data_IF_120849656586
#
_entry.id   IF_120849656586
#
_cell.length_a   1.000
_cell.length_b   1.000
_cell.length_c   1.000
_cell.angle_alpha   90.00
_cell.angle_beta   90.00
_cell.angle_gamma   90.00
#
_symmetry.space_group_name_H-M   'P 1'
#
loop_
_entity.id
_entity.type
_entity.pdbx_description
1 polymer ?
#
# COMPACT_ATOMS: atom_id res chain seq x y z
N UNK A 1 60.08 -28.72 -11.61
CA UNK A 1 60.10 -27.83 -10.61
C UNK A 1 60.44 -26.28 -11.12
N UNK A 2 59.75 -25.32 -10.74
CA UNK A 2 59.72 -24.22 -10.53
C UNK A 2 60.13 -23.59 -12.38
N UNK A 3 59.59 -21.96 -12.18
CA UNK A 3 58.78 -21.06 -11.67
C UNK A 3 58.17 -20.19 -13.02
N UNK A 4 57.02 -19.81 -12.83
CA UNK A 4 56.68 -18.38 -12.82
C UNK A 4 56.92 -17.15 -14.26
N UNK A 5 56.13 -15.94 -14.50
CA UNK A 5 56.33 -15.16 -15.16
C UNK A 5 56.72 -14.31 -16.78
N UNK A 6 55.68 -14.17 -16.61
CA UNK A 6 55.73 -12.71 -17.49
C UNK A 6 54.48 -11.73 -17.13
N UNK A 7 54.77 -10.67 -16.88
CA UNK A 7 53.73 -9.37 -16.46
C UNK A 7 54.23 -8.38 -17.76
N UNK A 8 53.28 -7.99 -17.83
CA UNK A 8 53.14 -6.05 -18.95
C UNK A 8 53.42 -5.25 -18.03
N UNK A 9 54.22 -4.53 -18.10
CA UNK A 9 54.36 -2.78 -17.63
C UNK A 9 53.51 -2.27 -18.57
N UNK A 10 52.74 -0.90 -17.78
CA UNK A 10 52.87 0.28 -17.89
C UNK A 10 52.20 1.34 -16.98
N UNK A 11 52.69 2.41 -16.91
CA UNK A 11 52.85 2.94 -16.01
C UNK A 11 51.99 4.70 -16.24
N UNK A 12 51.86 5.25 -15.01
CA UNK A 12 51.17 6.44 -14.32
C UNK A 12 50.94 7.24 -16.08
N UNK A 13 49.72 7.94 -15.96
CA UNK A 13 49.49 9.31 -16.11
C UNK A 13 48.95 10.15 -15.26
N UNK A 14 48.93 11.73 -14.91
CA UNK A 14 49.23 12.10 -13.76
C UNK A 14 47.42 12.69 -13.60
N UNK A 15 47.61 13.57 -12.22
CA UNK A 15 46.41 14.49 -11.45
C UNK A 15 46.21 15.42 -11.54
N UNK A 16 45.20 16.00 -12.12
CA UNK A 16 45.01 17.79 -12.05
C UNK A 16 43.48 17.56 -12.59
N UNK A 17 42.91 18.81 -12.35
CA UNK A 17 42.41 19.81 -11.26
C UNK A 17 41.24 19.76 -11.02
N UNK A 18 40.93 20.68 -9.30
CA UNK A 18 39.44 21.20 -9.37
C UNK A 18 39.12 21.91 -10.63
N UNK A 19 37.72 21.92 -10.47
CA UNK A 19 36.58 22.82 -11.29
C UNK A 19 35.15 22.64 -10.68
N UNK A 20 34.94 24.03 -9.78
CA UNK A 20 33.64 24.38 -9.28
C UNK A 20 32.54 24.30 -10.08
N UNK A 21 30.70 24.43 -9.39
CA UNK A 21 29.83 24.58 -9.38
C UNK A 21 28.87 23.89 -11.07
N UNK A 22 28.01 23.24 -10.56
CA UNK A 22 26.60 23.47 -10.28
C UNK A 22 25.62 23.01 -10.11
N UNK A 23 24.13 23.44 -10.26
CA UNK A 23 23.21 23.23 -8.94
C UNK A 23 22.38 22.30 -10.64
N UNK A 24 22.04 20.72 -10.02
CA UNK A 24 21.31 19.66 -10.24
C UNK A 24 20.11 19.09 -9.79
N UNK A 25 19.22 20.22 -10.01
CA UNK A 25 18.12 19.70 -9.35
C UNK A 25 17.26 18.48 -9.94
N UNK A 26 17.47 17.60 -9.20
CA UNK A 26 16.68 15.94 -9.66
C UNK A 26 15.03 16.15 -10.02
N UNK A 27 15.10 16.30 -11.49
CA UNK A 27 13.42 16.41 -11.44
C UNK A 27 12.90 14.53 -11.55
N UNK A 28 12.38 14.57 -10.83
CA UNK A 28 11.76 13.07 -10.74
C UNK A 28 9.99 12.95 -11.81
N UNK A 29 10.75 13.30 -13.19
CA UNK A 29 9.57 13.22 -13.99
C UNK A 29 8.80 11.66 -14.07
N UNK A 30 7.85 11.28 -13.73
CA UNK A 30 6.89 10.74 -13.49
C UNK A 30 6.14 10.42 -15.01
N UNK A 31 6.54 9.54 -16.65
CA UNK A 31 5.89 9.07 -17.53
C UNK A 31 4.83 8.55 -17.19
N UNK A 32 3.95 8.94 -18.26
CA UNK A 32 2.48 8.29 -18.35
C UNK A 32 2.24 6.32 -18.73
N UNK A 33 1.35 5.95 -18.01
CA UNK A 33 0.76 4.84 -18.52
C UNK A 33 -0.21 5.12 -19.24
N UNK A 34 -0.47 5.55 -20.63
CA UNK A 34 -1.24 5.86 -21.26
C UNK A 34 -1.38 5.30 -22.60
N UNK A 35 -2.12 3.97 -22.91
CA UNK A 35 -2.25 4.35 -24.23
C UNK A 35 -3.99 3.36 -24.27
N UNK A 36 -5.31 4.12 -25.29
CA UNK A 36 -6.29 2.68 -25.51
C UNK A 36 -6.98 4.01 -25.92
N UNK A 37 -7.98 4.11 -27.09
CA UNK A 37 -8.66 5.06 -27.17
C UNK A 37 -10.05 6.09 -26.52
N UNK A 38 -9.98 7.20 -27.57
CA UNK A 38 -11.08 8.04 -26.69
C UNK A 38 -12.31 7.81 -27.80
N UNK A 39 -13.85 8.13 -27.12
CA UNK A 39 -14.79 8.18 -27.83
C UNK A 39 -15.38 9.63 -27.03
N UNK A 40 -16.26 9.94 -27.96
CA UNK A 40 -16.83 11.54 -27.99
C UNK A 40 -18.42 11.59 -27.17
N UNK A 41 -18.11 12.94 -25.86
CA UNK A 41 -19.76 13.13 -26.11
C UNK A 41 -20.06 14.10 -24.95
N UNK A 42 -20.13 15.20 -25.46
CA UNK A 42 -21.25 16.86 -24.86
C UNK A 42 -20.82 16.98 -23.38
N UNK A 43 -21.32 18.42 -23.22
CA UNK A 43 -21.49 19.41 -22.52
C UNK A 43 -22.55 19.53 -21.87
N UNK A 44 -23.08 19.59 -20.39
CA UNK A 44 -23.78 20.57 -20.04
C UNK A 44 -23.33 20.24 -18.35
N UNK A 45 -22.96 21.10 -17.57
CA UNK A 45 -23.63 22.36 -17.87
C UNK A 45 -22.97 23.67 -16.54
N UNK A 46 -23.73 24.68 -15.91
CA UNK A 46 -23.37 25.87 -14.85
C UNK A 46 -24.26 26.24 -13.75
N UNK A 47 -23.80 26.01 -12.44
CA UNK A 47 -24.92 26.61 -11.70
C UNK A 47 -24.06 26.61 -10.26
N UNK A 48 -24.25 28.01 -9.20
CA UNK A 48 -23.58 28.24 -8.42
C UNK A 48 -24.43 28.20 -7.07
N UNK A 49 -24.56 27.77 -5.70
CA UNK A 49 -25.29 28.58 -4.47
C UNK A 49 -24.95 27.79 -3.35
N UNK A 50 -24.54 29.56 -2.47
CA UNK A 50 -25.03 30.01 -1.09
C UNK A 50 -23.93 28.57 -0.35
N UNK A 51 -22.91 29.34 0.85
CA UNK A 51 -23.00 28.98 2.11
C UNK A 51 -23.87 30.12 2.83
N UNK A 52 -24.14 29.16 4.14
CA UNK A 52 -24.18 29.91 5.43
C UNK A 52 -22.63 29.43 6.26
N UNK A 53 -22.41 30.72 7.07
CA UNK A 53 -21.62 30.19 8.80
C UNK A 53 -22.22 28.66 9.31
N UNK A 54 -21.35 28.54 10.26
CA UNK A 54 -21.64 27.76 11.60
C UNK A 54 -20.52 27.89 12.16
N UNK A 55 -20.59 28.00 13.86
CA UNK A 55 -19.99 28.26 14.86
C UNK A 55 -18.60 26.99 15.29
N UNK A 56 -17.94 27.71 15.42
CA UNK A 56 -16.68 26.04 15.82
C UNK A 56 -17.00 25.60 17.25
N UNK A 57 -17.63 24.47 17.50
CA UNK A 57 -17.50 23.65 18.50
C UNK A 57 -16.52 22.48 18.45
N UNK A 58 -15.75 22.47 19.72
CA UNK A 58 -14.45 21.56 19.59
C UNK A 58 -14.75 20.30 19.24
N UNK A 59 -14.82 19.63 18.43
CA UNK A 59 -15.07 18.00 17.81
C UNK A 59 -14.47 17.40 18.89
N UNK A 60 -14.20 16.76 19.89
CA UNK A 60 -13.93 15.63 20.32
C UNK A 60 -14.26 14.15 19.79
N UNK A 61 -13.36 13.71 18.62
CA UNK A 61 -13.99 12.71 17.38
C UNK A 61 -13.31 11.81 17.99
N UNK A 62 -14.19 11.29 18.67
CA UNK A 62 -13.97 9.37 18.96
C UNK A 62 -14.90 8.72 17.69
N UNK A 63 -13.71 9.44 16.65
CA UNK A 63 -13.80 9.04 15.30
C UNK A 63 -13.15 7.02 15.42
N UNK A 64 -13.79 6.20 15.39
CA UNK A 64 -13.50 4.99 15.29
C UNK A 64 -12.53 4.49 13.91
N UNK A 65 -11.26 4.83 14.43
CA UNK A 65 -10.39 4.50 13.41
C UNK A 65 -9.92 3.37 12.46
N UNK A 66 -9.97 3.61 11.70
CA UNK A 66 -9.80 2.24 10.29
C UNK A 66 -8.90 1.43 10.93
N UNK A 67 -9.42 0.36 10.88
CA UNK A 67 -8.44 -0.84 10.80
C UNK A 67 -7.58 -1.11 10.10
N UNK A 68 -7.16 -1.84 9.82
CA UNK A 68 -5.46 -2.24 9.44
C UNK A 68 -4.82 -0.79 8.72
N UNK A 69 -5.19 0.12 10.01
CA UNK A 69 -4.79 1.47 9.68
C UNK A 69 -3.37 1.83 9.59
N UNK A 70 -2.44 1.42 9.73
CA UNK A 70 -1.06 1.09 9.92
C UNK A 70 -0.09 -0.45 8.93
N UNK A 71 0.80 -0.33 8.80
CA UNK A 71 1.66 -1.64 8.47
C UNK A 71 3.22 -1.18 8.56
N UNK A 72 3.91 -2.20 7.57
CA UNK A 72 5.77 -2.38 7.88
C UNK A 72 5.68 -2.28 6.21
N UNK A 73 6.50 -1.21 5.23
CA UNK A 73 7.20 -1.90 4.48
C UNK A 73 8.72 -2.49 4.34
N UNK A 74 8.79 -3.86 4.33
CA UNK A 74 9.95 -4.57 4.23
C UNK A 74 10.78 -4.00 2.81
N UNK A 75 12.26 -3.93 3.25
CA UNK A 75 13.30 -3.21 2.07
C UNK A 75 12.72 -3.72 0.65
N UNK A 76 13.22 -2.98 -0.20
CA UNK A 76 12.09 -2.95 -2.14
C UNK A 76 12.89 -4.35 -2.24
N UNK A 77 14.54 -4.40 -1.89
CA UNK A 77 14.57 -5.51 -3.01
C UNK A 77 14.14 -7.12 -2.06
N UNK A 78 13.45 -7.24 -0.42
CA UNK A 78 12.78 -8.38 -0.08
C UNK A 78 11.11 -8.49 -0.46
N UNK A 79 10.96 -7.30 -0.90
CA UNK A 79 9.48 -7.02 -1.34
C UNK A 79 9.26 -8.03 -2.92
N UNK A 80 10.63 -7.15 -3.75
CA UNK A 80 10.79 -7.55 -5.35
C UNK A 80 10.85 -9.17 -5.09
N UNK A 81 11.48 -9.95 -4.18
CA UNK A 81 11.74 -11.50 -4.22
C UNK A 81 10.16 -12.56 -3.74
N UNK A 82 9.78 -11.67 -2.98
CA UNK A 82 8.75 -12.43 -2.02
C UNK A 82 7.47 -12.05 -3.51
N UNK A 83 7.13 -11.23 -4.35
CA UNK A 83 5.76 -10.82 -4.93
C UNK A 83 6.48 -11.28 -6.43
N UNK A 84 7.60 -11.53 -6.54
CA UNK A 84 8.11 -12.01 -8.34
C UNK A 84 8.70 -11.35 -9.40
N UNK A 85 8.66 -9.71 -8.31
CA UNK A 85 9.11 -8.70 -9.59
C UNK A 85 10.26 -8.78 -10.15
N UNK A 86 10.67 -8.74 -11.30
CA UNK A 86 11.67 -8.85 -11.80
C UNK A 86 11.97 -7.72 -12.42
N UNK A 87 11.56 -6.60 -12.72
CA UNK A 87 12.23 -5.62 -12.43
C UNK A 87 11.30 -4.21 -11.51
N UNK A 88 12.05 -3.90 -10.19
CA UNK A 88 11.36 -2.96 -9.58
C UNK A 88 11.34 -1.53 -10.48
N UNK A 89 10.37 -1.12 -10.55
CA UNK A 89 9.94 0.43 -10.69
C UNK A 89 9.56 1.44 -9.46
N UNK A 90 9.63 0.58 -8.59
CA UNK A 90 9.46 1.52 -7.17
C UNK A 90 10.84 2.20 -6.74
N UNK A 91 10.50 2.89 -5.89
CA UNK A 91 11.37 3.31 -4.74
C UNK A 91 10.88 3.60 -3.36
N UNK A 92 11.73 2.91 -2.36
CA UNK A 92 10.75 3.16 -1.05
C UNK A 92 11.92 2.75 -0.20
N UNK A 93 11.96 3.25 0.85
CA UNK A 93 12.80 2.63 2.16
C UNK A 93 11.62 2.15 2.99
N UNK A 94 12.53 1.36 3.85
CA UNK A 94 12.04 0.18 5.11
C UNK A 94 11.46 1.27 6.37
N UNK A 95 10.11 1.32 6.44
CA UNK A 95 8.95 1.93 6.97
C UNK A 95 8.71 1.18 8.37
N UNK A 96 8.30 0.78 9.15
CA UNK A 96 7.91 0.58 10.78
C UNK A 96 6.51 1.24 10.66
N UNK A 97 6.20 2.29 9.70
CA UNK A 97 4.88 2.77 9.87
C UNK A 97 4.51 3.54 8.85
N UNK A 98 3.99 2.73 7.83
CA UNK A 98 3.17 3.60 6.65
C UNK A 98 1.74 4.28 7.50
N UNK A 99 1.10 5.30 7.01
CA UNK A 99 0.12 5.81 7.47
C UNK A 99 -1.08 6.08 5.98
N UNK A 100 -2.46 6.22 6.55
CA UNK A 100 -3.26 6.67 5.08
C UNK A 100 -2.71 7.52 4.49
N UNK A 101 -2.93 7.59 3.03
CA UNK A 101 -3.12 8.21 1.98
C UNK A 101 -1.70 8.85 1.84
N UNK A 102 -0.36 8.00 2.17
CA UNK A 102 0.93 7.74 1.40
C UNK A 102 0.75 7.03 0.30
N UNK A 103 2.34 7.25 -0.01
CA UNK A 103 2.36 5.82 -1.35
C UNK A 103 3.13 4.67 -1.05
N UNK A 104 2.16 3.88 -1.41
CA UNK A 104 2.77 2.49 -0.98
C UNK A 104 3.16 1.68 -2.62
N UNK A 105 4.17 0.92 -2.07
CA UNK A 105 4.45 -0.34 -3.07
C UNK A 105 3.18 -1.03 -3.03
N UNK A 106 2.87 -1.23 -4.32
CA UNK A 106 1.66 -2.49 -5.11
C UNK A 106 2.38 -3.22 -6.26
N UNK A 107 2.34 -4.48 -5.88
CA UNK A 107 2.13 -5.19 -7.35
C UNK A 107 1.05 -5.45 -7.94
N UNK A 108 0.97 -5.23 -9.01
CA UNK A 108 0.20 -5.46 -9.78
C UNK A 108 0.34 -6.37 -11.70
N UNK A 109 -0.39 -7.01 -12.21
CA UNK A 109 -0.40 -7.36 -13.73
C UNK A 109 -0.43 -6.82 -14.25
N UNK A 110 0.28 -6.53 -15.12
CA UNK A 110 1.08 -5.50 -16.69
C UNK A 110 0.92 -6.74 -17.79
N UNK A 111 -0.11 -6.39 -19.13
CA UNK A 111 0.91 -7.50 -20.18
C UNK A 111 1.73 -8.93 -19.70
N UNK A 112 0.75 -9.50 -18.33
CA UNK A 112 0.97 -10.77 -18.56
C UNK A 112 2.38 -10.57 -17.64
N UNK A 113 2.86 -9.67 -16.78
CA UNK A 113 4.19 -9.60 -15.90
C UNK A 113 3.87 -9.15 -14.87
N UNK A 114 4.72 -9.42 -13.63
CA UNK A 114 4.18 -8.42 -12.02
C UNK A 114 4.95 -7.41 -12.05
N UNK A 115 4.19 -6.28 -12.45
CA UNK A 115 4.99 -4.70 -11.88
C UNK A 115 5.10 -3.99 -10.68
N UNK A 116 5.86 -3.30 -10.40
CA UNK A 116 6.06 -2.58 -9.38
C UNK A 116 5.36 -1.44 -9.88
N UNK A 117 4.66 -0.62 -8.85
CA UNK A 117 4.19 0.74 -8.63
C UNK A 117 3.85 1.25 -7.12
N UNK A 118 3.83 2.72 -6.94
CA UNK A 118 3.92 2.92 -5.67
C UNK A 118 2.56 3.83 -6.23
N UNK A 119 1.23 3.42 -5.01
CA UNK A 119 0.19 3.84 -5.22
C UNK A 119 0.05 4.74 -4.11
N UNK A 120 -1.16 6.00 -4.12
CA UNK A 120 -2.05 6.11 -2.79
C UNK A 120 -2.69 5.37 -2.21
N UNK A 121 -2.68 4.76 -0.81
CA UNK A 121 -3.31 3.94 -0.05
C UNK A 121 -4.51 4.79 0.29
N UNK A 122 -5.44 4.40 0.57
CA UNK A 122 -7.32 4.86 0.15
C UNK A 122 -7.40 5.53 -0.82
N UNK A 123 -8.64 4.20 -2.03
CA UNK A 123 -8.72 4.52 -2.86
C UNK A 123 -9.71 5.87 -3.38
N UNK A 124 -9.64 6.74 -4.47
CA UNK A 124 -10.00 7.74 -5.23
C UNK A 124 -10.33 7.11 -6.83
N UNK A 125 -11.97 6.79 -6.69
CA UNK A 125 -12.50 6.26 -7.65
C UNK A 125 -12.45 7.19 -9.05
N UNK A 126 -12.23 6.09 -10.62
CA UNK A 126 -12.14 7.18 -11.89
C UNK A 126 -12.82 8.26 -11.70
N UNK A 127 -14.00 8.30 -10.79
CA UNK A 127 -15.23 9.37 -11.31
C UNK A 127 -15.14 10.57 -10.41
N UNK A 128 -14.19 10.45 -9.45
CA UNK A 128 -13.89 11.19 -8.36
C UNK A 128 -12.63 12.65 -8.88
N UNK A 129 -12.81 12.84 -9.98
CA UNK A 129 -11.64 13.60 -10.03
C UNK A 129 -10.50 13.87 -9.13
N UNK A 130 -9.93 12.65 -8.89
CA UNK A 130 -8.64 12.95 -8.48
C UNK A 130 -8.80 13.61 -6.59
N UNK A 131 -10.19 13.76 -6.32
CA UNK A 131 -10.45 14.19 -5.19
C UNK A 131 -10.81 13.03 -3.84
N UNK A 132 -10.28 13.31 -3.21
CA UNK A 132 -10.50 11.93 -2.26
C UNK A 132 -12.07 12.30 -1.61
N UNK A 133 -12.72 10.76 -1.35
CA UNK A 133 -14.32 11.46 -0.60
C UNK A 133 -13.62 11.17 0.62
N UNK A 134 -15.11 11.42 0.93
CA UNK A 134 -15.63 12.00 2.81
C UNK A 134 -15.23 11.02 3.79
N UNK A 135 -15.86 9.93 2.89
CA UNK A 135 -15.51 8.15 3.45
C UNK A 135 -14.25 7.80 3.12
N UNK A 136 -13.90 7.01 4.39
CA UNK A 136 -12.43 6.29 4.67
C UNK A 136 -12.68 5.37 3.42
N UNK A 137 -11.88 5.23 2.05
CA UNK A 137 -11.91 4.19 1.46
C UNK A 137 -10.07 3.08 1.41
N UNK A 138 -9.79 3.07 2.54
CA UNK A 138 -8.40 2.28 2.95
C UNK A 138 -8.56 1.42 3.04
N UNK A 139 -9.57 0.86 3.12
CA UNK A 139 -10.38 -0.35 3.18
C UNK A 139 -11.24 -0.86 2.66
N UNK A 140 -11.23 -1.76 1.71
CA UNK A 140 -12.84 -2.49 1.68
C UNK A 140 -12.98 -3.40 2.26
N UNK A 141 -14.17 -4.20 2.51
CA UNK A 141 -14.50 -5.52 3.13
C UNK A 141 -14.90 -6.47 2.30
N UNK A 142 -14.55 -7.96 1.82
CA UNK A 142 -14.75 -8.69 0.84
C UNK A 142 -16.42 -8.70 0.21
N UNK A 143 -16.88 -8.40 1.55
CA UNK A 143 -18.53 -8.14 0.80
C UNK A 143 -19.15 -7.77 0.33
N UNK A 144 -18.43 -6.16 0.09
CA UNK A 144 -18.77 -4.99 -0.45
C UNK A 144 -17.91 -4.47 -1.50
N UNK A 145 -17.01 -5.42 -1.88
CA UNK A 145 -16.21 -5.48 -3.28
C UNK A 145 -16.88 -5.11 -4.73
N UNK A 146 -17.29 -5.92 -4.91
CA UNK A 146 -18.38 -6.25 -5.94
C UNK A 146 -19.40 -5.41 -6.33
N UNK A 147 -19.74 -4.47 -5.00
CA UNK A 147 -21.18 -3.87 -4.89
C UNK A 147 -20.96 -2.03 -4.45
N UNK A 148 -20.25 -1.91 -3.60
CA UNK A 148 -19.89 -0.55 -2.87
C UNK A 148 -19.11 0.30 -4.27
N UNK A 149 -20.29 1.56 -4.14
CA UNK A 149 -19.82 2.79 -5.60
C UNK A 149 -18.39 3.08 -5.78
N UNK A 150 -17.95 2.33 -4.71
CA UNK A 150 -16.09 3.08 -4.95
C UNK A 150 -15.09 1.85 -5.09
N UNK A 151 -16.16 0.81 -5.17
CA UNK A 151 -14.69 -0.53 -5.48
C UNK A 151 -15.12 -1.61 -6.40
N UNK A 152 -16.48 -1.37 -7.17
CA UNK A 152 -17.77 -2.22 -7.99
C UNK A 152 -16.72 -2.27 -9.28
N UNK A 153 -16.35 -1.11 -9.39
CA UNK A 153 -16.10 -1.13 -10.81
C UNK A 153 -14.37 -1.43 -10.90
N UNK A 154 -13.30 -0.89 -10.00
CA UNK A 154 -12.13 -1.39 -9.86
C UNK A 154 -12.23 -2.93 -9.76
N UNK A 155 -13.02 -3.56 -9.20
CA UNK A 155 -13.40 -4.84 -9.29
C UNK A 155 -13.97 -5.92 -10.75
N UNK A 156 -14.59 -5.01 -10.92
CA UNK A 156 -15.08 -5.92 -12.47
C UNK A 156 -13.90 -5.29 -13.86
N UNK A 157 -13.59 -4.68 -13.92
CA UNK A 157 -12.32 -3.93 -14.53
C UNK A 157 -11.13 -4.92 -14.39
N UNK A 158 -11.41 -5.64 -13.17
CA UNK A 158 -9.96 -6.65 -12.77
C UNK A 158 -8.96 -5.53 -12.34
N UNK A 159 -9.18 -4.70 -12.01
CA UNK A 159 -8.21 -3.61 -11.59
C UNK A 159 -7.76 -4.42 -9.84
N UNK A 160 -6.91 -5.25 -9.44
CA UNK A 160 -6.75 -5.65 -8.49
C UNK A 160 -4.87 -5.63 -8.19
N UNK A 161 -4.17 -5.47 -7.42
CA UNK A 161 -2.99 -5.45 -6.59
C UNK A 161 -3.04 -6.22 -5.41
N UNK A 162 -1.69 -6.28 -5.04
CA UNK A 162 -1.00 -6.92 -4.28
C UNK A 162 -0.22 -5.83 -3.35
N UNK A 163 -1.00 -5.19 -2.25
CA UNK A 163 -0.21 -4.26 -1.03
C UNK A 163 0.83 -5.30 -0.78
N UNK A 164 2.43 -4.98 -0.75
CA UNK A 164 3.31 -5.46 0.14
C UNK A 164 3.37 -5.18 1.43
N UNK A 165 3.39 -5.92 2.45
CA UNK A 165 3.48 -5.67 3.50
C UNK A 165 4.94 -6.74 4.55
N UNK A 166 5.41 -5.76 5.47
CA UNK A 166 6.50 -7.05 6.38
C UNK A 166 5.60 -7.09 7.86
N UNK A 167 4.01 -6.41 8.14
CA UNK A 167 3.48 -7.04 9.40
C UNK A 167 2.71 -5.33 8.97
N UNK A 168 1.34 -5.41 10.45
CA UNK A 168 0.55 -4.85 10.29
C UNK A 168 0.37 -4.16 11.80
N UNK A 169 -0.44 -3.59 12.13
CA UNK A 169 -0.90 -3.38 13.46
C UNK A 169 -2.22 -2.75 13.50
N UNK A 170 -2.78 -3.70 14.94
CA UNK A 170 -4.31 -3.63 15.18
C UNK A 170 -4.76 -2.97 16.57
N UNK A 171 -5.42 -1.94 16.69
CA UNK A 171 -6.26 -1.64 17.93
C UNK A 171 -6.95 -2.65 18.86
N UNK A 172 -6.28 -3.21 19.75
CA UNK A 172 -7.15 -3.88 20.87
C UNK A 172 -7.87 -3.05 21.71
N UNK A 173 -9.09 -3.16 21.90
CA UNK A 173 -10.21 -2.90 22.82
C UNK A 173 -9.98 -2.87 24.36
N UNK A 174 -9.31 -2.49 25.10
CA UNK A 174 -9.13 -2.59 26.39
C UNK A 174 -10.31 -2.42 27.23
N UNK A 175 -10.88 -2.83 28.52
CA UNK A 175 -11.96 -3.13 29.00
C UNK A 175 -12.45 -1.39 29.76
N UNK A 176 -10.88 -0.76 30.16
CA UNK A 176 -11.84 0.86 30.40
C UNK A 176 -11.48 1.27 28.76
N UNK A 177 -11.93 0.74 27.60
CA UNK A 177 -12.10 1.51 26.58
C UNK A 177 -10.75 2.04 25.78
N UNK A 178 -9.83 2.12 26.68
CA UNK A 178 -8.46 2.79 25.33
C UNK A 178 -7.98 1.52 24.61
N UNK A 179 -7.03 2.01 24.03
CA UNK A 179 -6.98 1.14 23.07
C UNK A 179 -5.40 0.99 22.88
N UNK A 180 -4.78 -0.41 23.05
CA UNK A 180 -3.49 -0.36 23.16
C UNK A 180 -3.43 -1.03 21.20
N UNK A 181 -2.22 -0.53 21.18
CA UNK A 181 -1.57 -1.31 20.16
C UNK A 181 -1.13 -2.23 19.48
N UNK A 182 -1.53 -3.89 19.02
CA UNK A 182 -0.88 -5.07 18.71
C UNK A 182 -0.19 -4.80 17.57
N UNK A 183 0.91 -5.33 17.37
CA UNK A 183 1.61 -5.04 15.69
C UNK A 183 1.67 -6.46 15.57
N UNK A 184 1.13 -7.30 14.58
CA UNK A 184 0.94 -8.64 13.98
C UNK A 184 2.04 -8.61 12.75
N UNK A 185 2.60 -9.75 12.43
CA UNK A 185 3.62 -10.66 11.88
C UNK A 185 3.09 -12.25 11.17
N UNK A 186 3.56 -12.44 9.97
CA UNK A 186 3.36 -13.90 10.01
C UNK A 186 5.03 -14.84 10.57
N UNK A 187 4.56 -16.02 10.77
CA UNK A 187 5.66 -16.25 11.28
C UNK A 187 6.40 -17.74 10.17
N UNK A 188 5.63 -17.26 8.87
CA UNK A 188 6.64 -18.46 8.32
C UNK A 188 7.42 -17.74 7.05
N UNK A 189 7.11 -15.88 6.98
CA UNK A 189 7.36 -15.33 5.67
C UNK A 189 7.85 -13.85 6.39
N UNK A 190 8.88 -13.54 6.04
CA UNK A 190 9.16 -11.70 6.78
C UNK A 190 8.28 -10.87 5.72
N UNK A 191 7.76 -11.31 4.41
CA UNK A 191 6.92 -10.38 3.99
C UNK A 191 5.96 -11.06 2.95
N UNK A 192 4.66 -10.28 2.74
CA UNK A 192 3.82 -10.73 2.27
C UNK A 192 2.86 -9.83 1.19
N UNK A 193 2.00 -10.29 0.38
CA UNK A 193 0.68 -9.45 0.10
C UNK A 193 -0.48 -9.85 0.49
N UNK A 194 -1.07 -8.32 0.55
CA UNK A 194 -2.16 -8.25 0.57
C UNK A 194 -2.98 -8.02 -0.51
N UNK A 195 -4.27 -8.48 -0.85
CA UNK A 195 -4.86 -8.87 -1.70
C UNK A 195 -5.76 -7.12 -1.61
N UNK A 196 -5.80 -6.36 -2.63
CA UNK A 196 -6.48 -5.14 -2.69
C UNK A 196 -6.80 -4.31 -3.94
N UNK A 197 -7.74 -3.58 -3.76
CA UNK A 197 -8.21 -3.33 -5.20
C UNK A 197 -7.83 -1.97 -5.83
N UNK A 198 -6.84 -1.53 -7.43
CA UNK A 198 -7.04 0.06 -7.46
C UNK A 198 -7.81 0.72 -8.63
N UNK A 199 -7.52 1.77 -8.76
CA UNK A 199 -8.10 2.97 -9.43
C UNK A 199 -7.29 4.34 -9.74
N UNK A 200 -7.29 4.87 -11.40
CA UNK A 200 -6.75 5.88 -11.75
C UNK A 200 -8.13 6.83 -11.95
N UNK A 201 -7.47 7.91 -11.14
CA UNK A 201 -8.77 9.14 -11.02
C UNK A 201 -7.85 10.73 -11.60
N UNK A 202 -8.66 10.96 -12.96
CA UNK A 202 -7.98 11.90 -13.58
C UNK A 202 -8.43 13.38 -12.92
N UNK A 203 -7.41 14.18 -12.86
CA UNK A 203 -7.70 15.25 -12.49
C UNK A 203 -8.01 16.29 -13.18
N UNK A 204 -8.73 17.22 -12.74
CA UNK A 204 -8.74 18.61 -14.10
C UNK A 204 -7.68 18.92 -14.98
N UNK A 205 -6.42 19.42 -14.14
CA UNK A 205 -5.20 19.52 -14.93
C UNK A 205 -4.73 18.64 -16.06
N UNK A 206 -5.67 17.15 -16.28
CA UNK A 206 -5.54 16.44 -17.26
C UNK A 206 -4.26 15.06 -16.62
N UNK A 207 -3.70 15.27 -15.43
CA UNK A 207 -3.02 14.35 -14.52
C UNK A 207 -3.87 13.02 -14.34
N UNK A 208 -3.43 11.71 -13.42
CA UNK A 208 -3.94 11.09 -12.77
C UNK A 208 -3.45 10.90 -11.47
N UNK A 209 -4.22 10.54 -10.56
CA UNK A 209 -3.75 10.27 -8.67
C UNK A 209 -3.95 8.26 -9.22
N UNK A 210 -3.43 7.05 -9.33
CA UNK A 210 -3.19 6.36 -8.92
C UNK A 210 -3.65 6.38 -7.39
N UNK A 211 -4.65 5.35 -7.17
CA UNK A 211 -4.55 5.07 -5.66
C UNK A 211 -4.78 3.77 -5.73
N UNK A 212 -4.91 3.02 -4.14
CA UNK A 212 -5.73 1.46 -3.64
C UNK A 212 -6.50 1.62 -2.74
N UNK A 213 -6.63 0.33 -2.39
CA UNK A 213 -7.51 -0.28 -0.98
C UNK A 213 -7.14 -1.16 -0.83
N UNK A 214 -6.68 -1.30 0.56
CA UNK A 214 -7.08 -3.08 0.89
C UNK A 214 -8.26 -3.87 1.26
N UNK A 215 -8.39 -5.07 1.08
CA UNK A 215 -9.57 -5.96 1.11
C UNK A 215 -9.29 -6.28 2.51
N UNK A 216 -10.19 -6.56 3.66
CA UNK A 216 -10.02 -7.10 4.98
C UNK A 216 -11.15 -8.52 4.43
N UNK A 217 -10.91 -9.50 5.08
CA UNK A 217 -11.52 -10.33 5.34
C UNK A 217 -12.54 -10.41 6.99
N UNK A 218 -12.89 -12.07 7.44
CA UNK A 218 -13.22 -11.89 8.56
C UNK A 218 -12.39 -12.49 9.45
N UNK A 219 -11.82 -11.75 10.62
CA UNK A 219 -10.58 -12.54 11.53
C UNK A 219 -10.84 -14.20 12.00
N UNK A 220 -9.69 -14.78 11.55
CA UNK A 220 -9.07 -16.18 12.55
C UNK A 220 -9.66 -15.55 14.24
N UNK A 221 -9.53 -16.88 14.69
CA UNK A 221 -9.45 -16.39 16.12
C UNK A 221 -8.58 -15.58 16.63
N UNK A 222 -7.10 -16.22 16.59
CA UNK A 222 -6.00 -14.73 16.92
C UNK A 222 -6.44 -13.46 17.02
N UNK A 223 -6.45 -12.85 15.41
CA UNK A 223 -7.05 -11.66 15.22
C UNK A 223 -8.67 -11.01 15.82
N UNK A 224 -9.30 -12.22 15.99
CA UNK A 224 -10.80 -11.65 16.85
C UNK A 224 -10.32 -11.30 18.46
N UNK A 225 -9.31 -12.15 18.88
CA UNK A 225 -8.13 -11.86 20.34
C UNK A 225 -7.79 -10.17 20.04
N UNK A 226 -7.02 -9.97 19.12
CA UNK A 226 -6.35 -8.63 19.05
C UNK A 226 -7.76 -7.99 18.83
N UNK A 227 -7.71 -8.03 17.49
CA UNK A 227 -8.84 -6.97 16.63
C UNK A 227 -10.13 -6.98 17.22
N UNK A 228 -10.85 -7.13 18.72
CA UNK A 228 -11.77 -7.62 19.19
C UNK A 228 -12.91 -6.54 19.36
N UNK A 229 -13.04 -5.25 18.57
CA UNK A 229 -14.05 -3.99 18.73
C UNK A 229 -14.62 -4.33 16.98
N UNK A 230 -13.88 -4.75 16.05
CA UNK A 230 -14.41 -5.07 14.67
C UNK A 230 -14.31 -6.79 13.95
N UNK A 231 -12.61 -7.35 14.53
CA UNK A 231 -12.91 -8.78 14.16
C UNK A 231 -12.72 -9.22 12.72
N UNK A 232 -11.87 -8.14 12.16
CA UNK A 232 -10.99 -8.72 10.33
C UNK A 232 -10.16 -8.91 10.66
N UNK A 233 -9.14 -8.68 9.14
CA UNK A 233 -8.09 -9.19 9.19
C UNK A 233 -8.27 -8.81 7.61
N UNK A 234 -6.78 -8.20 7.55
CA UNK A 234 -6.46 -7.86 5.70
C UNK A 234 -6.66 -9.73 5.24
N UNK A 235 -6.85 -9.31 3.95
CA UNK A 235 -6.85 -10.55 3.06
C UNK A 235 -5.29 -10.67 2.66
N UNK A 236 -4.74 -11.70 3.64
CA UNK A 236 -3.37 -11.85 3.27
C UNK A 236 -3.15 -13.05 2.08
N UNK A 237 -2.49 -12.96 0.86
CA UNK A 237 -2.55 -14.47 0.01
C UNK A 237 -1.26 -15.20 0.14
N UNK A 238 -2.24 -16.44 -0.26
CA UNK A 238 -0.92 -17.11 -0.57
C UNK A 238 -0.04 -17.26 -1.45
N UNK A 239 1.08 -17.94 -1.58
CA UNK A 239 2.21 -17.19 -3.30
C UNK A 239 1.27 -18.10 -4.14
N UNK A 240 0.99 -19.52 -4.04
CA UNK A 240 0.21 -20.22 -4.80
C UNK A 240 -1.08 -18.97 -5.79
N UNK A 241 -1.43 -18.22 -4.46
CA UNK A 241 -2.68 -17.19 -5.03
C UNK A 241 -2.44 -16.08 -5.98
N UNK A 242 -1.44 -15.99 -5.57
CA UNK A 242 -0.89 -14.55 -6.54
C UNK A 242 -1.21 -14.63 -7.88
N UNK A 243 -0.70 -15.87 -8.36
CA UNK A 243 -1.64 -15.30 -10.22
C UNK A 243 -2.73 -15.43 -10.27
N UNK A 244 -3.95 -16.68 -9.69
CA UNK A 244 -5.05 -16.15 -9.53
C UNK A 244 -6.01 -14.84 -8.92
N UNK A 245 -4.80 -14.34 -7.74
CA UNK A 245 -5.52 -12.95 -7.75
C UNK A 245 -5.55 -11.87 -8.59
N UNK A 246 -4.18 -11.52 -9.30
CA UNK A 246 -3.71 -10.77 -10.06
C UNK A 246 -4.52 -10.92 -11.46
N UNK A 247 -4.31 -12.38 -11.71
CA UNK A 247 -4.84 -12.13 -13.37
C UNK A 247 -5.91 -12.95 -13.68
N UNK A 248 -6.10 -13.90 -12.34
CA UNK A 248 -7.30 -14.99 -12.63
C UNK A 248 -8.88 -14.51 -12.93
N UNK A 249 -9.64 -15.42 -13.73
CA UNK A 249 -10.88 -14.59 -13.54
C UNK A 249 -11.57 -14.18 -12.00
N UNK A 250 -12.37 -13.16 -12.15
CA UNK A 250 -13.57 -13.11 -11.05
C UNK A 250 -13.64 -13.56 -9.97
N UNK A 251 -13.90 -15.15 -10.34
CA UNK A 251 -14.67 -15.71 -9.34
C UNK A 251 -13.06 -16.66 -8.89
N UNK A 252 -12.35 -17.02 -9.64
CA UNK A 252 -10.67 -17.68 -9.06
C UNK A 252 -10.27 -16.47 -7.77
N UNK A 253 -10.51 -15.06 -8.25
CA UNK A 253 -9.59 -14.06 -7.71
C UNK A 253 -10.81 -14.16 -6.17
N UNK A 254 -11.94 -14.09 -6.55
CA UNK A 254 -12.96 -14.32 -5.29
C UNK A 254 -12.49 -15.54 -4.54
N UNK A 255 -12.13 -16.28 -5.07
CA UNK A 255 -11.92 -17.83 -4.19
C UNK A 255 -10.50 -17.35 -3.03
N UNK A 256 -9.55 -17.10 -3.56
CA UNK A 256 -7.84 -16.28 -2.80
C UNK A 256 -8.41 -15.89 -1.37
N UNK A 257 -9.90 -14.60 -1.26
CA UNK A 257 -10.21 -13.77 -0.50
C UNK A 257 -10.79 -14.99 0.99
N UNK A 258 -9.52 -15.49 1.52
CA UNK A 258 -9.91 -15.98 3.08
C UNK A 258 -8.75 -15.78 3.92
N UNK A 259 -9.61 -15.86 5.38
CA UNK A 259 -8.61 -15.43 6.42
C UNK A 259 -7.68 -16.42 6.36
N UNK A 260 -6.41 -15.87 6.97
CA UNK A 260 -5.16 -16.82 6.78
C UNK A 260 -4.85 -17.30 8.38
N UNK A 261 -4.37 -18.80 8.30
CA UNK A 261 -4.43 -19.61 9.20
C UNK A 261 -3.32 -19.25 10.55
N UNK A 262 -4.12 -19.69 11.69
CA UNK A 262 -3.53 -18.51 12.59
C UNK A 262 -2.22 -19.00 13.70
N UNK A 263 -2.19 -20.54 13.22
CA UNK A 263 -0.93 -20.88 13.51
C UNK A 263 0.17 -20.58 12.66
N UNK A 264 0.23 -19.62 11.47
CA UNK A 264 0.97 -18.95 10.82
C UNK A 264 1.05 -17.62 11.33
N UNK A 265 0.78 -16.87 12.25
CA UNK A 265 0.73 -15.43 12.60
C UNK A 265 1.18 -15.72 14.31
N UNK A 266 1.97 -14.32 14.17
CA UNK A 266 2.22 -13.56 15.79
C UNK A 266 1.75 -12.48 15.88
N UNK A 267 1.42 -12.26 17.13
CA UNK A 267 0.83 -11.15 17.58
C UNK A 267 1.52 -10.32 19.09
N UNK A 268 1.84 -9.31 19.28
CA UNK A 268 1.93 -8.93 21.01
C UNK A 268 2.20 -7.55 20.87
N UNK A 269 1.60 -7.02 22.25
CA UNK A 269 1.24 -5.38 22.62
C UNK A 269 3.03 -4.75 21.46
N UNK A 270 2.36 -3.34 21.52
CA UNK A 270 3.68 -2.79 21.33
C UNK A 270 3.21 -1.29 21.76
N UNK A 271 4.26 -0.74 21.43
CA UNK A 271 4.45 0.64 21.92
C UNK A 271 3.37 2.07 21.50
N UNK A 272 2.55 2.75 21.87
CA UNK A 272 1.29 3.64 21.95
C UNK A 272 2.63 4.99 20.88
N UNK A 273 3.90 4.91 21.14
CA UNK A 273 4.50 5.55 20.10
C UNK A 273 3.93 5.42 18.63
N UNK A 274 3.27 3.90 18.37
CA UNK A 274 2.68 3.71 16.49
C UNK A 274 1.52 5.13 16.51
N UNK A 275 1.66 5.44 17.45
CA UNK A 275 -0.25 6.42 16.89
C UNK A 275 0.41 8.04 17.08
N UNK A 276 1.72 8.24 17.13
CA UNK A 276 1.78 9.62 16.80
C UNK A 276 2.94 9.75 15.76
N UNK A 277 2.86 10.03 14.34
CA UNK A 277 3.27 10.50 13.26
C UNK A 277 4.64 11.26 13.39
N UNK A 278 4.49 12.28 14.47
CA UNK A 278 5.55 12.99 15.15
C UNK A 278 7.16 12.69 15.69
N UNK A 279 6.72 10.98 16.50
CA UNK A 279 7.84 10.59 16.81
C UNK A 279 8.47 9.59 15.77
N UNK A 280 9.71 9.51 15.79
CA UNK A 280 10.66 8.60 15.31
C UNK A 280 10.02 7.30 14.47
N UNK A 281 10.30 7.15 13.20
CA UNK A 281 9.42 5.90 12.50
C UNK A 281 10.61 4.51 12.60
N UNK A 282 10.99 4.17 13.60
CA UNK A 282 12.39 3.26 13.30
C UNK A 282 11.89 1.65 13.90
N UNK A 283 12.90 1.12 14.65
CA UNK A 283 12.36 -0.49 14.79
C UNK A 283 11.98 -0.58 16.34
N UNK A 284 12.21 0.51 17.10
CA UNK A 284 11.51 0.16 18.02
C UNK A 284 9.82 0.68 18.47
N UNK A 285 9.09 0.51 17.51
CA UNK A 285 7.81 0.92 16.64
C UNK A 285 7.01 -1.45 16.97
N UNK A 286 8.16 -1.87 17.02
CA UNK A 286 7.81 -3.28 16.86
C UNK A 286 8.38 -4.01 17.97
N UNK A 287 9.18 -3.35 18.96
CA UNK A 287 9.61 -4.29 20.21
C UNK A 287 8.27 -4.54 21.39
N UNK A 288 8.04 -5.79 21.47
CA UNK A 288 7.42 -6.24 22.58
C UNK A 288 7.55 -5.25 23.82
N UNK A 289 6.28 -5.22 24.63
CA UNK A 289 5.83 -4.50 25.77
C UNK A 289 5.58 -5.53 26.75
#
# INVERSE_FOLDING_TARGET
>A
MTREKRGRHLACVPAAAAGDEDDVVTEVIAQPLDRIPREHGASVGNAAGARPHSATVPAILFGAKPMCGKYILAQAAKAERAMGIRRGRWEYPLSYRVLPTEQVPVAVAESGEREAAMMRWGLIPYWAYGVPLKASTINATVERIASAPSYKDPWHRGQRCMLVMGGFYEPHVNADGTRDPFFVQLADREVFGVAGLWDRSRRQDGSYVFSCTLITVPANRLLAEVHNGKQRMPAILAESDHEAWLSGALQDAKATLKSYPEELMVAWKVSRRVNSPRLPNDASLIEPL
#
